data_IF_391096276073
#
_entry.id   IF_391096276073
#
_cell.length_a   1.000
_cell.length_b   1.000
_cell.length_c   1.000
_cell.angle_alpha   90.00
_cell.angle_beta   90.00
_cell.angle_gamma   90.00
#
_symmetry.space_group_name_H-M   'P 1'
#
loop_
_entity.id
_entity.type
_entity.pdbx_description
1 polymer ?
#
# COMPACT_ATOMS: atom_id res chain seq x y z
N UNK A 1 2.99 -15.04 36.06
CA UNK A 1 2.80 -14.52 34.65
C UNK A 1 4.34 -14.89 34.26
N UNK A 2 4.19 -15.50 32.74
CA UNK A 2 5.41 -16.44 32.32
C UNK A 2 6.69 -15.91 32.04
N UNK A 3 7.50 -15.67 32.71
CA UNK A 3 8.80 -14.86 32.08
C UNK A 3 9.25 -14.62 30.93
N UNK A 4 9.09 -16.05 30.15
CA UNK A 4 9.62 -16.06 28.87
C UNK A 4 8.88 -14.96 28.01
N UNK A 5 7.15 -14.74 27.87
CA UNK A 5 6.74 -14.14 27.47
C UNK A 5 7.17 -12.33 26.95
N UNK A 6 7.68 -12.08 28.55
CA UNK A 6 8.39 -10.64 28.55
C UNK A 6 9.95 -10.43 28.00
N UNK A 7 10.37 -11.67 27.87
CA UNK A 7 11.76 -11.75 27.42
C UNK A 7 11.55 -11.15 25.70
N UNK A 8 10.53 -11.90 24.96
CA UNK A 8 10.87 -11.65 23.46
C UNK A 8 10.40 -10.44 23.73
N UNK A 9 9.07 -9.83 24.12
CA UNK A 9 8.39 -8.58 23.74
C UNK A 9 9.78 -7.08 23.80
N UNK A 10 11.38 -7.62 24.04
CA UNK A 10 11.76 -6.63 23.69
C UNK A 10 12.61 -6.53 22.32
N UNK A 11 12.40 -8.07 21.65
CA UNK A 11 12.91 -8.13 20.32
C UNK A 11 11.81 -7.85 19.23
N UNK A 12 10.82 -7.61 19.88
CA UNK A 12 9.28 -7.15 19.27
C UNK A 12 8.68 -5.85 18.93
N UNK A 13 10.69 -4.88 18.86
CA UNK A 13 9.85 -3.60 18.75
C UNK A 13 9.85 -3.32 17.34
N UNK A 14 9.10 -2.86 16.47
CA UNK A 14 8.60 -2.64 14.97
C UNK A 14 9.91 -1.91 15.01
N UNK A 15 10.78 -2.08 14.50
CA UNK A 15 12.48 -1.77 13.84
C UNK A 15 11.84 -0.25 13.18
N UNK A 16 12.75 0.41 13.04
CA UNK A 16 12.16 1.82 12.16
C UNK A 16 12.13 1.80 10.79
N UNK A 17 11.24 2.10 10.16
CA UNK A 17 10.64 2.67 8.52
C UNK A 17 12.25 2.68 7.44
N UNK A 18 13.10 2.45 7.43
CA UNK A 18 14.50 2.37 6.77
C UNK A 18 14.87 1.09 6.49
N UNK A 19 14.65 0.08 6.24
CA UNK A 19 14.97 -1.10 5.77
C UNK A 19 14.89 -1.31 4.03
N UNK A 20 16.43 -0.70 3.90
CA UNK A 20 17.32 -0.72 2.47
C UNK A 20 16.87 -2.60 2.14
N UNK A 21 16.62 -2.56 1.28
CA UNK A 21 16.25 -3.84 0.13
C UNK A 21 17.88 -4.43 0.83
N UNK A 22 18.04 -4.98 1.36
CA UNK A 22 19.06 -6.01 1.23
C UNK A 22 19.15 -7.27 0.91
N UNK A 23 19.93 -8.24 0.26
CA UNK A 23 20.11 -9.57 -0.42
C UNK A 23 19.37 -10.24 0.86
N UNK A 24 19.76 -10.26 2.05
CA UNK A 24 18.67 -10.46 3.13
C UNK A 24 17.14 -10.75 3.15
N UNK A 25 16.92 -9.81 3.14
CA UNK A 25 15.53 -9.27 2.93
C UNK A 25 15.00 -10.08 1.70
N UNK A 26 15.48 -10.07 0.53
CA UNK A 26 14.74 -11.05 -0.45
C UNK A 26 15.15 -12.24 -0.50
N UNK A 27 16.03 -12.68 0.44
CA UNK A 27 16.24 -14.08 0.50
C UNK A 27 14.94 -14.84 1.69
N UNK A 28 14.41 -13.82 2.07
CA UNK A 28 13.47 -14.84 3.32
C UNK A 28 12.51 -14.82 2.61
N UNK A 29 11.66 -16.15 2.44
CA UNK A 29 10.15 -16.20 1.53
C UNK A 29 9.61 -15.22 2.65
N UNK A 30 8.69 -14.31 2.00
CA UNK A 30 7.62 -13.45 2.60
C UNK A 30 6.54 -14.44 2.82
N UNK A 31 6.22 -14.37 3.95
CA UNK A 31 4.54 -15.18 4.74
C UNK A 31 3.75 -13.89 3.75
N UNK A 32 2.91 -14.86 3.16
CA UNK A 32 2.09 -13.99 2.34
C UNK A 32 0.99 -13.31 2.44
N UNK A 33 1.29 -12.04 3.69
CA UNK A 33 0.75 -10.68 3.81
C UNK A 33 1.43 -9.57 3.44
N UNK A 34 3.02 -10.21 3.52
CA UNK A 34 3.78 -8.85 3.45
C UNK A 34 3.73 -7.95 2.01
N UNK A 35 3.42 -8.98 1.20
CA UNK A 35 3.88 -8.20 -0.19
C UNK A 35 2.92 -6.87 -0.47
N UNK A 36 1.68 -6.84 -0.09
CA UNK A 36 0.75 -5.27 -0.32
C UNK A 36 1.55 -4.31 0.87
N UNK A 37 1.88 -4.64 2.06
CA UNK A 37 2.33 -3.85 2.99
C UNK A 37 3.56 -3.44 2.44
N UNK A 38 4.62 -4.19 1.26
CA UNK A 38 5.73 -3.82 1.06
C UNK A 38 5.21 -2.88 0.16
N UNK A 39 4.24 -3.15 -0.96
CA UNK A 39 3.59 -2.51 -1.91
C UNK A 39 3.33 -0.66 -0.87
N UNK A 40 2.75 -0.82 0.06
CA UNK A 40 2.10 0.30 0.30
C UNK A 40 3.58 1.26 0.94
N UNK A 41 4.40 0.66 1.22
CA UNK A 41 5.36 1.49 1.88
C UNK A 41 6.26 2.22 0.65
N UNK A 42 6.42 1.27 -0.72
CA UNK A 42 6.91 1.65 -1.44
C UNK A 42 6.17 2.93 -2.34
N UNK A 43 5.00 2.58 -2.39
CA UNK A 43 4.08 3.70 -2.50
C UNK A 43 3.96 5.09 -1.63
N UNK A 44 4.36 4.92 -1.01
CA UNK A 44 4.70 6.46 -0.02
C UNK A 44 6.04 6.75 -0.08
N UNK A 45 6.63 6.34 -0.68
CA UNK A 45 7.92 6.45 -0.64
C UNK A 45 8.17 7.19 -1.74
N UNK A 46 7.54 6.71 -3.25
CA UNK A 46 7.20 6.95 -4.49
C UNK A 46 6.40 7.74 -4.68
N UNK A 47 5.47 8.26 -4.01
CA UNK A 47 4.39 8.51 -4.17
C UNK A 47 2.95 8.68 -5.32
N UNK A 48 2.60 9.11 -6.41
CA UNK A 48 1.72 8.79 -7.40
C UNK A 48 2.61 8.96 -8.37
N UNK A 49 3.92 9.28 -8.84
CA UNK A 49 4.38 9.44 -10.03
C UNK A 49 4.35 8.85 -10.79
N UNK A 50 4.13 7.04 -10.79
CA UNK A 50 4.10 6.02 -11.91
C UNK A 50 2.49 5.74 -12.17
N UNK A 51 1.46 6.51 -11.24
CA UNK A 51 0.05 6.34 -11.20
C UNK A 51 -0.86 7.42 -12.02
N UNK A 52 -1.33 7.01 -13.05
CA UNK A 52 -2.13 8.30 -13.43
C UNK A 52 -3.57 8.60 -12.76
N UNK A 53 -3.55 9.79 -11.65
CA UNK A 53 -4.23 10.50 -11.12
C UNK A 53 -4.79 11.87 -11.30
N UNK A 54 -6.17 12.44 -10.47
CA UNK A 54 -6.55 13.51 -11.18
C UNK A 54 -6.90 14.03 -9.86
N UNK A 55 -6.65 15.34 -9.86
CA UNK A 55 -6.36 16.22 -9.13
C UNK A 55 -7.81 16.71 -8.66
N UNK A 56 -8.51 16.70 -6.88
CA UNK A 56 -9.51 17.01 -7.10
C UNK A 56 -10.31 17.79 -5.63
N UNK A 57 -10.82 18.89 -5.38
CA UNK A 57 -10.78 19.28 -3.94
C UNK A 57 -9.98 18.68 -2.83
N UNK A 58 -8.22 18.79 -2.98
CA UNK A 58 -7.35 18.92 -2.33
C UNK A 58 -7.15 17.57 -2.20
N UNK A 59 -7.06 16.46 -3.29
CA UNK A 59 -7.00 15.26 -2.96
C UNK A 59 -6.38 14.93 -4.09
N UNK A 60 -5.78 14.23 -4.39
CA UNK A 60 -5.10 13.27 -5.20
C UNK A 60 -6.04 11.91 -5.36
N UNK A 61 -7.12 11.81 -6.86
CA UNK A 61 -8.15 10.25 -6.66
C UNK A 61 -7.26 9.51 -7.87
N UNK A 62 -6.81 8.67 -8.07
CA UNK A 62 -7.08 7.44 -8.43
C UNK A 62 -8.03 6.08 -8.74
N UNK A 63 -8.51 5.76 -10.38
CA UNK A 63 -9.07 5.43 -10.13
C UNK A 63 -9.13 3.85 -9.27
N UNK A 64 -10.04 3.03 -8.94
CA UNK A 64 -9.98 1.65 -8.40
C UNK A 64 -9.01 1.04 -9.36
N UNK A 65 -9.85 0.42 -10.46
CA UNK A 65 -8.99 -0.03 -11.85
C UNK A 65 -7.28 -0.35 -11.89
N UNK A 66 -6.97 1.47 -12.21
CA UNK A 66 -6.02 1.31 -12.44
C UNK A 66 -4.58 1.20 -11.41
N UNK A 67 -5.57 1.69 -9.71
CA UNK A 67 -4.70 1.24 -8.87
C UNK A 67 -4.58 0.22 -8.40
N UNK A 68 -4.97 -1.07 -8.87
CA UNK A 68 -5.17 -2.30 -8.77
C UNK A 68 -4.00 -2.89 -9.64
N UNK A 69 -4.66 -2.58 -11.09
CA UNK A 69 -3.39 -2.93 -12.41
C UNK A 69 -2.10 -2.37 -12.15
N UNK A 70 -1.26 -1.31 -10.94
CA UNK A 70 -0.27 -0.72 -10.78
C UNK A 70 -0.15 -1.89 -10.01
N UNK A 71 -0.65 -2.32 -8.74
CA UNK A 71 0.06 -3.19 -7.96
C UNK A 71 0.23 -4.57 -8.40
N UNK A 72 -0.55 -4.70 -9.82
CA UNK A 72 -0.65 -5.96 -9.99
C UNK A 72 0.59 -5.99 -10.79
N UNK A 73 1.17 -5.46 -11.56
CA UNK A 73 2.35 -4.69 -12.35
C UNK A 73 3.86 -4.87 -11.01
N UNK A 74 3.54 -4.56 -9.98
CA UNK A 74 4.29 -4.25 -8.93
C UNK A 74 4.47 -5.66 -8.29
N UNK A 75 3.25 -6.52 -8.07
CA UNK A 75 3.74 -7.53 -7.36
C UNK A 75 4.53 -8.68 -8.50
N UNK A 76 4.44 -8.97 -10.10
CA UNK A 76 5.06 -9.25 -11.01
C UNK A 76 6.26 -9.13 -11.12
N UNK A 77 7.01 -7.68 -10.75
CA UNK A 77 7.77 -7.04 -10.90
C UNK A 77 8.62 -7.64 -9.70
N UNK A 78 8.02 -7.80 -8.41
CA UNK A 78 8.68 -8.42 -6.89
C UNK A 78 8.44 -9.84 -6.67
N UNK A 79 8.14 -10.47 -7.65
CA UNK A 79 7.93 -12.02 -7.58
C UNK A 79 6.62 -12.19 -6.85
N UNK A 80 5.74 -11.61 -6.58
CA UNK A 80 4.64 -11.69 -5.30
C UNK A 80 3.45 -11.96 -6.20
N UNK A 81 2.24 -12.61 -5.58
CA UNK A 81 1.42 -12.85 -5.85
C UNK A 81 -0.03 -12.08 -5.73
N UNK A 82 -0.54 -11.57 -6.76
CA UNK A 82 -1.34 -10.20 -6.21
C UNK A 82 -2.86 -10.64 -5.63
N UNK A 83 -2.92 -9.72 -4.48
CA UNK A 83 -4.40 -10.51 -3.77
C UNK A 83 -6.07 -10.46 -4.01
N UNK A 84 -6.58 -10.98 -4.40
CA UNK A 84 -7.99 -10.37 -5.17
C UNK A 84 -8.38 -8.86 -4.63
N UNK A 85 -8.60 -8.45 -5.96
CA UNK A 85 -9.16 -6.41 -6.01
C UNK A 85 -9.80 -6.18 -4.52
N UNK A 86 -10.93 -6.81 -4.40
CA UNK A 86 -12.01 -6.46 -2.80
C UNK A 86 -10.79 -6.68 -1.98
N UNK A 87 -10.30 -7.59 -1.59
CA UNK A 87 -8.97 -7.90 -0.11
C UNK A 87 -7.88 -6.86 -0.63
N UNK A 88 -7.60 -6.38 -1.70
CA UNK A 88 -6.69 -4.89 -1.82
C UNK A 88 -7.31 -3.90 -1.79
N UNK A 89 -8.55 -3.45 -1.91
CA UNK A 89 -8.85 -2.46 -1.69
C UNK A 89 -9.39 -2.40 -0.11
N UNK A 90 -9.32 -3.51 0.35
CA UNK A 90 -9.76 -2.84 2.03
C UNK A 90 -8.46 -3.34 2.85
N UNK A 91 -7.44 -3.77 2.50
CA UNK A 91 -5.85 -3.55 2.87
C UNK A 91 -5.70 -2.35 2.59
N UNK A 92 -5.49 -1.71 1.55
CA UNK A 92 -4.73 -0.12 1.14
C UNK A 92 -5.08 0.94 2.52
N UNK A 93 -7.02 0.63 2.70
CA UNK A 93 -7.29 1.73 3.44
C UNK A 93 -7.09 1.40 5.14
N UNK A 94 -7.09 0.14 5.18
CA UNK A 94 -6.14 -0.47 6.63
C UNK A 94 -4.92 0.36 7.19
N UNK A 95 -4.12 0.12 6.01
CA UNK A 95 -2.75 -0.33 5.98
C UNK A 95 -2.32 1.71 5.89
N UNK A 96 -3.27 2.36 5.26
CA UNK A 96 -2.89 3.89 5.29
C UNK A 96 -4.90 4.29 5.30
N UNK A 97 -4.36 4.92 6.82
CA UNK A 97 -5.84 5.47 7.20
C UNK A 97 -6.02 6.74 6.10
N UNK A 98 -5.21 7.30 5.66
CA UNK A 98 -5.14 8.74 5.32
C UNK A 98 -5.90 8.39 3.48
N UNK A 99 -5.56 6.98 3.15
CA UNK A 99 -6.01 6.87 1.96
C UNK A 99 -7.75 5.89 2.03
N UNK A 100 -8.60 6.89 1.26
CA UNK A 100 -9.82 6.41 1.50
C UNK A 100 -10.34 5.93 0.38
N UNK A 101 -11.03 4.55 0.22
CA UNK A 101 -11.72 4.11 -1.20
C UNK A 101 -13.11 3.67 -0.79
N UNK A 102 -13.67 5.02 -2.13
CA UNK A 102 -15.12 5.35 -1.92
C UNK A 102 -15.76 5.75 -3.61
N UNK A 103 -16.86 5.91 -3.49
CA UNK A 103 -17.72 5.56 -4.41
C UNK A 103 -18.01 7.27 -5.12
N UNK A 104 -17.97 7.59 -6.49
CA UNK A 104 -17.85 8.86 -6.66
C UNK A 104 -18.32 9.09 -8.10
N UNK A 105 -19.24 10.21 -8.46
CA UNK A 105 -19.79 10.48 -9.69
C UNK A 105 -19.20 11.52 -10.70
N UNK A 106 -18.92 11.27 -11.91
CA UNK A 106 -18.18 11.99 -12.73
C UNK A 106 -18.93 11.89 -13.96
N UNK A 107 -18.83 12.90 -14.79
CA UNK A 107 -19.66 13.30 -15.81
C UNK A 107 -21.28 12.19 -16.17
N UNK A 108 -21.60 11.84 -14.79
CA UNK A 108 -22.94 11.17 -14.36
C UNK A 108 -22.61 9.42 -14.75
N UNK A 109 -21.56 9.18 -14.61
CA UNK A 109 -20.70 7.72 -14.28
C UNK A 109 -20.47 7.77 -13.16
N UNK A 110 -20.58 6.60 -12.33
CA UNK A 110 -21.00 6.12 -10.69
C UNK A 110 -19.51 5.19 -10.86
N UNK A 111 -18.49 5.89 -10.52
CA UNK A 111 -17.32 4.61 -10.70
C UNK A 111 -16.90 4.72 -8.71
N UNK A 112 -15.40 4.12 -8.86
CA UNK A 112 -14.77 3.79 -7.14
C UNK A 112 -13.52 4.19 -7.84
N UNK A 113 -12.62 4.98 -6.62
CA UNK A 113 -11.50 5.19 -6.43
C UNK A 113 -10.93 5.44 -5.24
N UNK A 114 -9.48 5.33 -5.06
CA UNK A 114 -8.74 5.72 -4.33
C UNK A 114 -8.25 7.28 -3.91
N UNK A 115 -8.76 8.11 -2.90
CA UNK A 115 -8.24 9.31 -2.33
C UNK A 115 -7.15 9.60 -1.70
N UNK A 116 -6.20 10.17 -2.31
CA UNK A 116 -5.29 10.35 -1.12
C UNK A 116 -4.97 11.88 -0.93
N UNK A 117 -4.65 12.47 0.03
CA UNK A 117 -4.42 13.25 0.98
C UNK A 117 -3.00 14.04 -0.28
N UNK A 118 -2.93 15.21 -0.46
CA UNK A 118 -2.47 16.41 -1.45
C UNK A 118 -0.75 15.86 -1.26
N UNK A 119 -0.17 15.83 -0.32
CA UNK A 119 0.46 15.46 0.56
C UNK A 119 1.38 13.97 0.06
N UNK A 120 0.77 13.32 -0.14
CA UNK A 120 1.31 11.64 -0.58
C UNK A 120 2.03 11.93 -1.94
N UNK A 121 2.13 12.80 -2.38
CA UNK A 121 2.74 12.93 -3.72
C UNK A 121 4.37 14.05 -3.68
N UNK A 122 5.21 13.89 -3.30
CA UNK A 122 6.78 14.63 -2.74
C UNK A 122 6.69 15.64 -4.01
N UNK A 123 7.23 16.54 -4.04
CA UNK A 123 7.37 17.98 -5.50
C UNK A 123 8.61 17.62 -5.33
#
# INVERSE_FOLDING_TARGET
>A
MNKFYTYLKQFANPKPKSFFRTSIYDSMPTASNEGIVNYVNELKESGLNEIVHTESQGQYRVEGDIMYQHYQRWCETAGEVPDKRSKFCEKISKLEKRITFKRYKENGATSYGFFFPNDFNPV
#
